data_IF_052510384178
#
_entry.id   IF_052510384178
#
_cell.length_a   1.000
_cell.length_b   1.000
_cell.length_c   1.000
_cell.angle_alpha   90.00
_cell.angle_beta   90.00
_cell.angle_gamma   90.00
#
_symmetry.space_group_name_H-M   'P 1'
#
loop_
_entity.id
_entity.type
_entity.pdbx_description
1 polymer ?
#
# COMPACT_ATOMS: atom_id res chain seq x y z
N UNK A 1 12.12 -15.28 1.76
CA UNK A 1 11.70 -14.38 2.04
C UNK A 1 10.87 -13.99 0.64
N UNK A 2 12.27 -13.99 -0.72
CA UNK A 2 11.57 -13.79 -2.16
C UNK A 2 10.23 -14.91 -2.71
N UNK A 3 10.12 -16.19 -2.33
CA UNK A 3 8.51 -16.79 -2.51
C UNK A 3 7.13 -15.89 -1.91
N UNK A 4 7.30 -15.79 -0.66
CA UNK A 4 6.36 -15.17 0.30
C UNK A 4 6.16 -13.49 -0.59
N UNK A 5 7.11 -12.73 -0.58
CA UNK A 5 7.16 -11.83 -1.55
C UNK A 5 6.10 -11.37 -3.07
N UNK A 6 6.50 -12.56 -3.69
CA UNK A 6 6.13 -12.83 -4.97
C UNK A 6 5.02 -13.16 -4.68
N UNK A 7 4.42 -14.36 -4.03
CA UNK A 7 2.65 -14.42 -3.53
C UNK A 7 2.10 -13.64 -3.29
N UNK A 8 2.86 -12.40 -2.41
CA UNK A 8 1.78 -11.23 -1.83
C UNK A 8 1.92 -9.93 -3.22
N UNK A 9 3.10 -10.18 -4.02
CA UNK A 9 2.67 -8.95 -4.95
C UNK A 9 1.53 -9.69 -6.31
N UNK A 10 1.56 -10.76 -6.42
CA UNK A 10 0.35 -11.69 -7.02
C UNK A 10 -0.85 -11.33 -6.08
N UNK A 11 -1.50 -11.32 -5.18
CA UNK A 11 -2.16 -11.09 -4.19
C UNK A 11 -2.63 -10.01 -4.18
N UNK A 12 -1.63 -8.69 -4.14
CA UNK A 12 -2.00 -7.17 -4.23
C UNK A 12 -2.27 -6.73 -5.62
N UNK A 13 -1.71 -7.44 -6.51
CA UNK A 13 -2.27 -7.93 -8.53
C UNK A 13 -0.92 -6.41 -8.96
N UNK A 14 0.46 -6.19 -7.99
CA UNK A 14 1.47 -5.34 -8.36
C UNK A 14 3.13 -6.22 -8.60
N UNK A 15 3.51 -5.04 -9.12
CA UNK A 15 5.02 -5.76 -9.27
C UNK A 15 5.87 -5.77 -7.92
N UNK A 16 6.75 -6.75 -7.85
CA UNK A 16 7.79 -6.91 -7.11
C UNK A 16 8.81 -5.91 -7.65
N UNK A 17 9.57 -5.04 -6.91
CA UNK A 17 10.88 -4.31 -7.23
C UNK A 17 11.86 -5.18 -5.86
N UNK A 18 13.22 -5.18 -6.80
CA UNK A 18 14.03 -5.24 -6.29
C UNK A 18 15.26 -4.11 -5.75
N UNK A 19 15.67 -3.95 -5.29
CA UNK A 19 17.24 -2.66 -5.42
C UNK A 19 18.15 -3.19 -4.21
N UNK A 20 19.21 -3.11 -4.16
CA UNK A 20 20.48 -2.86 -3.60
C UNK A 20 20.42 -1.57 -2.28
N UNK A 21 20.19 -2.28 -1.03
CA UNK A 21 20.60 -1.11 0.06
C UNK A 21 22.05 -0.38 -0.27
N UNK A 22 22.29 0.82 0.70
CA UNK A 22 23.75 1.23 0.55
C UNK A 22 24.97 -0.08 1.68
N UNK A 23 24.87 -0.85 1.78
CA UNK A 23 24.81 -2.29 2.95
C UNK A 23 25.33 -3.03 1.48
N UNK A 24 24.82 -3.33 0.51
CA UNK A 24 25.08 -4.11 -0.58
C UNK A 24 23.76 -5.31 -0.48
N UNK A 25 22.87 -5.19 0.47
CA UNK A 25 21.74 -6.23 1.00
C UNK A 25 20.96 -5.60 0.12
N UNK A 26 19.91 -7.08 -0.56
CA UNK A 26 18.67 -6.85 -1.30
C UNK A 26 17.48 -6.53 -0.43
N UNK A 27 16.79 -5.33 -1.05
CA UNK A 27 15.55 -4.87 -0.49
C UNK A 27 14.51 -5.57 -1.38
N UNK A 28 13.59 -5.85 -0.61
CA UNK A 28 12.06 -6.28 -1.75
C UNK A 28 11.03 -5.63 -1.65
N UNK A 29 10.53 -4.76 -2.59
CA UNK A 29 9.57 -3.93 -2.59
C UNK A 29 8.19 -3.93 -3.38
N UNK A 30 6.96 -4.20 -2.61
CA UNK A 30 6.12 -3.65 -2.99
C UNK A 30 4.94 -2.04 -3.15
N UNK A 31 4.89 -1.85 -4.54
CA UNK A 31 3.84 -0.35 -4.48
C UNK A 31 2.53 -0.75 -5.13
N UNK A 32 1.48 -0.13 -4.71
CA UNK A 32 0.20 -0.43 -4.64
C UNK A 32 -0.54 1.46 -5.14
N UNK A 33 -0.83 1.42 -6.96
CA UNK A 33 -0.53 2.50 -6.85
C UNK A 33 -2.61 2.99 -7.45
N UNK A 34 -2.76 1.82 -8.25
CA UNK A 34 -4.10 2.33 -8.98
C UNK A 34 -5.20 2.01 -7.74
N UNK A 35 -6.17 3.52 -8.64
CA UNK A 35 -7.55 3.54 -7.70
C UNK A 35 -8.05 2.13 -6.58
N UNK A 36 -8.14 1.08 -7.99
CA UNK A 36 -8.92 -0.02 -7.22
C UNK A 36 -8.35 -1.10 -6.40
N UNK A 37 -7.08 -0.82 -6.81
CA UNK A 37 -5.83 -1.87 -5.93
C UNK A 37 -5.43 -0.78 -4.75
N UNK A 38 -5.72 0.02 -4.43
CA UNK A 38 -5.64 0.89 -3.17
C UNK A 38 -7.30 0.74 -2.19
N UNK A 39 -8.22 0.67 -3.29
CA UNK A 39 -9.48 0.58 -2.62
C UNK A 39 -9.47 -0.98 -2.11
N UNK A 40 -8.90 -1.87 -2.82
CA UNK A 40 -9.16 -3.38 -2.23
C UNK A 40 -8.42 -2.86 -1.14
N UNK A 41 -6.84 -2.94 -0.66
CA UNK A 41 -6.16 -2.76 0.39
C UNK A 41 -7.08 -1.96 1.62
N UNK A 42 -7.85 -0.54 1.28
CA UNK A 42 -8.69 -0.16 2.13
C UNK A 42 -9.78 -0.84 2.68
N UNK A 43 -10.34 -1.66 2.40
CA UNK A 43 -11.32 -2.45 2.53
C UNK A 43 -10.61 -3.75 3.66
N UNK A 44 -9.47 -4.02 3.14
CA UNK A 44 -8.75 -5.26 3.58
C UNK A 44 -8.60 -4.83 5.32
N UNK A 45 -7.97 -3.69 5.46
CA UNK A 45 -7.32 -3.19 6.78
C UNK A 45 -8.87 -2.32 7.34
N UNK A 46 -9.55 -2.06 6.52
CA UNK A 46 -11.11 -1.88 7.73
C UNK A 46 -11.76 -3.31 8.06
N UNK A 47 -11.46 -3.96 7.14
CA UNK A 47 -11.64 -5.45 8.20
C UNK A 47 -10.72 -6.48 8.76
N UNK A 48 -9.79 -5.90 8.59
CA UNK A 48 -8.62 -6.37 9.85
C UNK A 48 -7.68 -5.34 10.41
N UNK A 49 -8.03 -4.56 11.24
CA UNK A 49 -7.45 -2.82 11.44
C UNK A 49 -5.73 -3.67 11.68
N UNK A 50 -5.61 -2.52 11.33
CA UNK A 50 -3.71 -2.40 12.05
C UNK A 50 -4.11 -2.12 13.25
N UNK A 51 -2.54 -2.34 13.90
CA UNK A 51 -2.18 -2.42 15.23
C UNK A 51 -1.11 -1.19 15.85
N UNK A 52 -1.01 -0.47 16.65
CA UNK A 52 -0.20 0.63 17.05
C UNK A 52 -0.47 1.58 15.94
N UNK A 53 0.74 2.47 15.80
CA UNK A 53 0.49 3.77 15.33
C UNK A 53 0.03 3.79 14.13
N UNK A 54 0.24 2.64 13.06
CA UNK A 54 0.03 2.54 12.03
C UNK A 54 -1.12 2.58 11.09
N UNK A 55 -2.35 2.31 12.06
CA UNK A 55 -3.71 2.57 12.44
C UNK A 55 -4.20 3.77 12.07
N UNK A 56 -3.00 4.83 12.83
CA UNK A 56 -4.05 6.13 12.70
C UNK A 56 -2.97 7.23 11.35
N UNK A 57 -1.77 6.38 10.93
CA UNK A 57 -1.58 6.93 10.19
C UNK A 57 -2.34 6.28 8.52
N UNK A 58 -3.13 4.88 8.70
CA UNK A 58 -3.86 4.34 7.82
C UNK A 58 -5.34 5.37 7.51
N UNK A 59 -5.61 5.44 9.00
CA UNK A 59 -6.77 6.49 8.98
C UNK A 59 -6.88 8.05 8.66
N UNK A 60 -5.89 8.61 8.54
CA UNK A 60 -5.28 9.95 8.27
C UNK A 60 -5.14 9.85 6.59
N UNK A 61 -4.44 8.42 5.89
CA UNK A 61 -4.29 8.23 4.34
C UNK A 61 -5.94 7.42 4.07
N UNK A 62 -6.67 6.82 4.74
CA UNK A 62 -8.05 6.53 4.02
C UNK A 62 -8.59 8.02 4.30
N UNK A 63 -8.77 9.00 4.63
CA UNK A 63 -9.49 10.25 4.40
C UNK A 63 -8.84 10.84 3.42
N UNK A 64 -7.47 10.89 2.77
CA UNK A 64 -6.93 11.66 1.67
C UNK A 64 -7.36 10.62 0.59
N UNK A 65 -7.58 9.46 0.39
CA UNK A 65 -7.98 8.14 -0.68
C UNK A 65 -8.96 9.16 -1.07
N UNK A 66 -10.09 8.86 -0.15
CA UNK A 66 -11.85 9.32 -0.03
C UNK A 66 -11.95 10.91 -1.24
N UNK A 67 -10.88 11.49 -0.85
CA UNK A 67 -10.61 13.23 -1.29
C UNK A 67 -10.57 12.84 -2.64
N UNK A 68 -9.44 11.90 -3.14
CA UNK A 68 -8.89 11.66 -4.29
C UNK A 68 -9.79 11.13 -4.87
N UNK A 69 -11.32 10.17 -4.44
CA UNK A 69 -11.97 9.39 -5.15
C UNK A 69 -13.24 10.48 -5.49
N UNK A 70 -13.49 11.69 -4.44
CA UNK A 70 -14.60 12.71 -4.38
C UNK A 70 -14.21 13.57 -5.36
N UNK A 71 -13.09 13.73 -5.80
CA UNK A 71 -12.08 14.93 -6.75
C UNK A 71 -11.33 16.36 -5.76
N UNK A 72 -12.16 16.06 -4.93
CA UNK A 72 -11.37 17.54 -3.72
C UNK A 72 -9.56 17.80 -4.34
N UNK A 73 -8.89 16.50 -3.90
CA UNK A 73 -7.73 16.65 -4.33
C UNK A 73 -7.36 17.46 -5.73
N UNK A 74 -8.29 18.49 -6.46
CA UNK A 74 -8.39 18.71 -8.16
C UNK A 74 -8.23 20.42 -7.68
N UNK A 75 -8.70 20.98 -6.65
CA UNK A 75 -9.19 22.30 -5.65
C UNK A 75 -8.01 22.39 -4.81
N UNK A 76 -7.74 24.07 -4.89
CA UNK A 76 -6.99 24.55 -3.79
C UNK A 76 -7.89 24.79 -2.79
#
# INVERSE_FOLDING_TARGET
MRPFMESLALFLSCNLLSYRNNTGSEILSLGVSSKDSVKFLIYSFNKYPLLGDKSKYFYKWEIVYNMIVSKEHITE
#
